data_IF_473970951742
#
_entry.id   IF_473970951742
#
_cell.length_a   1.000
_cell.length_b   1.000
_cell.length_c   1.000
_cell.angle_alpha   90.00
_cell.angle_beta   90.00
_cell.angle_gamma   90.00
#
_symmetry.space_group_name_H-M   'P 1'
#
loop_
_entity.id
_entity.type
_entity.pdbx_description
1 polymer ?
#
# COMPACT_ATOMS: atom_id res chain seq x y z
N UNK A 1 -16.71 -17.42 4.57
CA UNK A 1 -18.20 -17.18 4.60
C UNK A 1 -17.88 -16.22 5.48
N UNK A 2 -17.40 -14.98 5.07
CA UNK A 2 -17.23 -13.65 5.06
C UNK A 2 -17.27 -12.63 4.50
N UNK A 3 -18.42 -12.79 3.57
CA UNK A 3 -19.21 -11.69 3.02
C UNK A 3 -20.24 -11.22 3.73
N UNK A 4 -20.88 -11.17 4.48
CA UNK A 4 -21.82 -10.62 5.05
C UNK A 4 -21.75 -9.80 6.33
N UNK A 5 -20.87 -9.31 6.59
CA UNK A 5 -20.37 -8.24 8.17
C UNK A 5 -20.27 -7.03 7.55
N UNK A 6 -20.61 -6.64 5.91
CA UNK A 6 -20.28 -5.47 6.03
C UNK A 6 -21.53 -4.59 5.60
N UNK A 7 -22.91 -5.16 5.85
CA UNK A 7 -23.89 -4.70 5.22
C UNK A 7 -24.82 -4.40 6.55
N UNK A 8 -24.20 -4.64 8.10
CA UNK A 8 -24.66 -4.28 8.97
C UNK A 8 -25.03 -2.46 9.34
N UNK A 9 -25.71 -2.00 9.35
CA UNK A 9 -26.45 -0.69 9.24
C UNK A 9 -26.10 -0.39 11.00
N UNK A 10 -24.49 0.08 10.96
CA UNK A 10 -24.46 0.44 12.45
C UNK A 10 -25.39 1.66 12.63
N UNK A 11 -25.73 1.49 14.21
CA UNK A 11 -26.81 2.94 14.46
C UNK A 11 -25.64 4.09 14.35
N UNK A 12 -25.72 5.26 14.53
CA UNK A 12 -24.95 6.58 14.45
C UNK A 12 -24.13 6.03 15.71
N UNK A 13 -24.84 5.82 17.14
CA UNK A 13 -24.37 5.69 18.16
C UNK A 13 -23.45 4.68 18.60
N UNK A 14 -23.53 3.21 17.85
CA UNK A 14 -22.31 2.55 17.84
C UNK A 14 -21.29 2.78 17.23
N UNK A 15 -21.27 3.74 16.05
CA UNK A 15 -20.26 4.09 15.48
C UNK A 15 -19.26 5.11 16.38
N UNK A 16 -20.04 6.05 17.05
CA UNK A 16 -19.45 7.18 18.27
C UNK A 16 -19.06 6.01 18.90
N UNK A 17 -19.67 5.42 19.76
CA UNK A 17 -18.85 4.43 20.82
C UNK A 17 -17.78 3.56 20.22
N UNK A 18 -18.04 2.93 19.04
CA UNK A 18 -16.76 1.98 18.53
C UNK A 18 -15.30 2.96 18.45
N UNK A 19 -15.57 4.37 18.00
CA UNK A 19 -14.62 5.37 18.21
C UNK A 19 -13.87 5.74 19.34
N UNK A 20 -14.82 5.43 20.13
CA UNK A 20 -14.37 6.24 21.98
C UNK A 20 -13.25 5.08 22.35
N UNK A 21 -13.71 3.31 21.99
CA UNK A 21 -12.87 2.31 22.43
C UNK A 21 -11.76 3.04 21.16
N UNK A 22 -11.38 3.04 20.32
CA UNK A 22 -10.24 3.00 19.60
C UNK A 22 -9.03 4.05 20.21
N UNK A 23 -10.42 5.66 21.08
CA UNK A 23 -9.56 6.51 21.99
C UNK A 23 -8.76 5.78 23.03
N UNK A 24 -9.71 5.45 23.30
CA UNK A 24 -9.40 4.57 25.07
C UNK A 24 -8.01 3.36 24.86
N UNK A 25 -8.09 2.57 23.59
CA UNK A 25 -7.01 1.58 23.35
C UNK A 25 -5.72 2.59 23.01
N UNK A 26 -5.81 3.68 22.68
CA UNK A 26 -5.16 4.63 21.97
C UNK A 26 -4.21 5.24 23.48
N UNK A 27 -5.17 6.20 24.02
CA UNK A 27 -4.45 6.65 25.34
C UNK A 27 -3.87 5.87 26.40
N UNK A 28 -4.24 4.45 26.29
CA UNK A 28 -3.51 3.19 27.16
C UNK A 28 -2.14 3.26 26.60
N UNK A 29 -1.68 3.37 25.82
CA UNK A 29 -0.38 3.33 24.98
C UNK A 29 0.48 4.73 24.08
N UNK A 30 -0.19 5.14 24.12
CA UNK A 30 0.01 6.80 23.38
C UNK A 30 -0.44 8.20 24.04
N UNK A 31 0.54 9.04 24.18
CA UNK A 31 0.26 10.22 24.36
C UNK A 31 -0.97 11.03 23.71
N UNK A 32 -2.19 11.24 23.99
CA UNK A 32 -3.27 12.35 23.05
C UNK A 32 -2.40 13.68 23.03
N UNK A 33 -2.80 14.48 21.81
CA UNK A 33 -1.85 15.43 21.58
C UNK A 33 -3.12 16.47 20.67
N UNK A 34 -3.54 17.58 21.71
CA UNK A 34 -4.12 18.62 21.14
C UNK A 34 -3.90 18.91 19.89
N UNK A 35 -5.04 19.03 19.19
CA UNK A 35 -5.14 19.64 17.52
C UNK A 35 -4.11 20.43 17.53
N UNK A 36 -4.23 21.71 18.32
CA UNK A 36 -2.87 22.89 17.99
C UNK A 36 -1.95 22.34 17.66
N UNK A 37 -1.17 21.63 18.81
CA UNK A 37 0.01 21.22 19.07
C UNK A 37 0.44 20.41 18.15
N UNK A 38 -0.17 19.94 17.64
CA UNK A 38 -0.17 18.32 16.15
C UNK A 38 -0.17 19.63 15.19
N UNK A 39 -0.84 20.35 14.69
CA UNK A 39 -0.61 20.94 13.94
C UNK A 39 0.61 22.15 13.67
N UNK A 40 1.00 22.59 14.72
CA UNK A 40 2.60 23.37 14.70
C UNK A 40 3.59 22.12 15.09
N UNK A 41 3.56 21.06 15.09
CA UNK A 41 4.25 19.96 15.14
C UNK A 41 4.86 19.48 13.37
N UNK A 42 3.51 19.18 12.58
CA UNK A 42 3.41 19.25 11.44
C UNK A 42 3.96 20.30 10.45
N UNK A 43 3.12 21.61 10.62
CA UNK A 43 3.54 22.68 10.14
C UNK A 43 3.87 23.68 10.61
N UNK A 44 5.23 23.67 11.46
CA UNK A 44 5.94 24.99 12.43
C UNK A 44 5.78 26.24 11.09
N UNK A 45 5.15 27.30 12.16
CA UNK A 45 5.16 28.80 11.15
C UNK A 45 4.75 28.89 9.73
N UNK A 46 3.54 28.40 9.85
CA UNK A 46 2.55 27.90 8.29
C UNK A 46 1.45 29.04 8.00
N UNK A 47 1.63 30.21 7.48
CA UNK A 47 0.80 31.53 7.42
C UNK A 47 -0.27 30.60 6.58
N UNK A 48 -0.70 29.71 5.98
CA UNK A 48 -1.69 29.55 5.06
C UNK A 48 -1.62 28.04 4.73
N UNK A 49 -2.99 27.76 5.26
CA UNK A 49 -3.58 25.70 4.24
C UNK A 49 -4.59 25.93 3.10
N UNK A 50 -3.91 24.81 2.58
CA UNK A 50 -4.97 24.20 1.29
C UNK A 50 -5.61 23.91 1.95
N UNK A 51 -7.26 23.44 1.97
CA UNK A 51 -8.18 22.46 2.47
C UNK A 51 -9.05 21.97 1.11
N UNK A 52 -8.78 20.80 1.58
CA UNK A 52 -10.00 20.20 0.23
C UNK A 52 -11.33 19.83 0.93
N UNK A 53 -12.63 20.21 0.08
CA UNK A 53 -13.29 20.30 0.83
C UNK A 53 -14.08 19.12 -0.15
N UNK A 54 -14.81 18.32 0.18
CA UNK A 54 -14.62 16.80 -0.12
C UNK A 54 -16.73 17.47 -1.10
N UNK A 55 -16.98 16.40 -1.90
CA UNK A 55 -18.53 16.59 -2.30
C UNK A 55 -19.56 15.46 -1.44
N UNK A 56 -20.25 16.61 -0.66
CA UNK A 56 -21.51 16.22 0.00
C UNK A 56 -22.66 15.76 -1.19
N UNK A 57 -23.19 14.71 -1.06
CA UNK A 57 -24.15 13.97 -1.14
C UNK A 57 -25.53 13.93 -0.54
N UNK A 58 -26.79 13.82 -0.85
CA UNK A 58 -27.95 13.77 0.09
C UNK A 58 -27.88 11.95 -0.34
N UNK A 59 -28.81 11.84 0.42
CA UNK A 59 -29.62 10.30 0.79
C UNK A 59 -30.15 9.21 -0.66
N UNK A 60 -30.11 10.27 -1.86
CA UNK A 60 -30.71 9.99 -2.84
C UNK A 60 -29.57 9.82 -4.04
N UNK A 61 -28.09 10.23 -3.76
CA UNK A 61 -26.72 10.55 -4.47
C UNK A 61 -26.51 11.60 -5.32
N UNK A 62 -27.87 12.69 -5.32
CA UNK A 62 -27.74 13.87 -5.66
C UNK A 62 -26.58 14.72 -4.51
N UNK A 63 -25.73 15.77 -6.02
CA UNK A 63 -24.85 16.53 -4.89
C UNK A 63 -25.61 18.08 -4.23
N UNK A 64 -25.06 18.09 -3.09
CA UNK A 64 -25.91 19.04 -2.36
C UNK A 64 -24.43 20.11 -2.25
N UNK A 65 -23.28 19.70 -1.90
CA UNK A 65 -22.45 20.70 -1.92
C UNK A 65 -21.52 20.06 -3.21
N UNK A 66 -20.76 20.51 -4.07
CA UNK A 66 -19.70 20.55 -4.48
C UNK A 66 -18.21 20.26 -4.05
N UNK A 67 -17.38 19.58 -3.98
CA UNK A 67 -16.41 19.53 -4.06
C UNK A 67 -15.27 20.70 -4.43
N UNK A 68 -14.75 21.07 -3.51
CA UNK A 68 -13.59 22.86 -3.80
C UNK A 68 -12.29 22.97 -3.17
N UNK A 69 -11.56 23.31 -3.85
CA UNK A 69 -10.31 23.60 -2.50
C UNK A 69 -10.44 25.38 -2.02
N UNK A 70 -9.84 25.52 -0.96
CA UNK A 70 -10.11 26.45 -0.19
C UNK A 70 -8.70 26.94 0.23
N UNK A 71 -8.24 28.14 0.61
CA UNK A 71 -7.29 28.40 1.01
C UNK A 71 -7.39 28.99 2.44
N UNK A 72 -7.04 28.74 3.68
CA UNK A 72 -7.48 29.18 5.09
C UNK A 72 -6.25 29.75 6.07
N UNK A 73 -6.33 30.85 6.32
CA UNK A 73 -4.75 31.92 7.13
C UNK A 73 -5.05 30.86 8.65
N UNK A 74 -3.75 30.63 8.69
CA UNK A 74 -3.54 29.31 9.12
C UNK A 74 -4.39 29.98 11.03
N UNK A 75 -4.56 31.24 11.52
CA UNK A 75 -5.49 31.34 12.40
C UNK A 75 -6.96 30.88 12.62
N UNK A 76 -7.63 30.84 10.93
CA UNK A 76 -8.63 30.94 10.86
C UNK A 76 -8.96 29.42 10.40
N UNK A 77 -7.99 28.36 10.68
CA UNK A 77 -8.29 27.10 10.31
C UNK A 77 -9.09 26.42 11.07
N UNK A 78 -9.61 26.57 12.46
CA UNK A 78 -10.64 25.71 13.21
C UNK A 78 -11.56 26.50 12.93
N UNK A 79 -12.02 27.52 11.98
CA UNK A 79 -13.25 27.96 11.48
C UNK A 79 -13.95 27.34 10.73
N UNK A 80 -13.16 26.08 10.01
CA UNK A 80 -13.93 24.90 9.54
C UNK A 80 -13.60 23.77 10.02
N UNK A 81 -12.78 23.42 10.93
CA UNK A 81 -13.01 22.35 11.41
C UNK A 81 -14.43 22.04 11.76
N UNK A 82 -15.76 22.31 11.82
CA UNK A 82 -16.73 21.44 12.18
C UNK A 82 -17.16 20.74 10.82
N UNK A 83 -16.73 21.14 9.77
CA UNK A 83 -17.21 20.41 8.87
C UNK A 83 -16.83 19.30 8.49
N UNK A 84 -17.72 17.97 8.10
CA UNK A 84 -17.09 16.53 8.05
C UNK A 84 -16.37 16.25 6.56
N UNK A 85 -16.53 16.98 5.47
CA UNK A 85 -15.78 17.40 4.39
C UNK A 85 -14.82 17.62 4.10
N UNK A 86 -14.27 18.33 5.01
CA UNK A 86 -12.97 19.18 5.09
C UNK A 86 -11.66 18.09 5.75
N UNK A 87 -10.42 18.36 4.69
CA UNK A 87 -9.26 17.87 4.55
C UNK A 87 -8.06 18.36 3.90
N UNK A 88 -6.91 18.58 4.79
CA UNK A 88 -5.71 18.92 4.82
C UNK A 88 -4.89 17.75 4.32
N UNK A 89 -3.91 18.35 3.22
CA UNK A 89 -3.04 17.10 2.76
C UNK A 89 -2.00 17.73 3.60
N UNK A 90 -0.73 16.27 3.86
CA UNK A 90 0.66 16.42 4.29
C UNK A 90 2.08 17.07 3.85
N UNK A 91 1.53 18.24 2.48
CA UNK A 91 2.70 18.87 1.87
C UNK A 91 1.87 20.27 1.65
N UNK A 92 2.51 20.78 0.86
CA UNK A 92 3.12 22.28 0.89
C UNK A 92 2.88 22.60 -0.60
N UNK A 93 2.01 23.42 -1.09
CA UNK A 93 2.25 23.97 -2.98
C UNK A 93 2.47 24.93 -3.11
N UNK A 94 2.92 25.10 -4.52
CA UNK A 94 3.27 26.17 -5.34
C UNK A 94 1.70 26.98 -5.41
N UNK A 95 1.66 28.44 -5.13
CA UNK A 95 0.69 29.41 -5.55
C UNK A 95 -0.74 28.22 -5.02
N UNK A 96 -1.84 28.69 -5.97
CA UNK A 96 -2.99 28.71 -5.56
C UNK A 96 -4.03 27.15 -6.15
N UNK A 97 -2.41 26.40 -6.62
CA UNK A 97 -3.26 24.91 -7.49
C UNK A 97 -2.71 23.64 -6.41
N UNK A 98 -3.61 23.13 -5.72
CA UNK A 98 -3.62 22.13 -5.28
C UNK A 98 -3.95 20.77 -6.47
N UNK A 99 -2.46 20.76 -6.94
CA UNK A 99 -2.49 19.21 -7.79
C UNK A 99 -1.18 19.03 -8.25
N UNK A 100 -1.09 17.74 -8.53
CA UNK A 100 0.58 16.95 -8.32
C UNK A 100 1.91 17.38 -8.49
N UNK A 101 1.17 18.42 -10.06
CA UNK A 101 2.58 19.04 -10.61
C UNK A 101 3.05 20.34 -9.87
N UNK A 102 1.99 21.01 -8.99
CA UNK A 102 2.69 21.93 -7.90
C UNK A 102 3.02 21.81 -7.07
N UNK A 103 3.32 20.47 -6.42
CA UNK A 103 3.44 19.80 -5.56
C UNK A 103 5.16 20.18 -5.43
N UNK A 104 5.00 20.84 -3.54
CA UNK A 104 6.47 21.74 -3.68
C UNK A 104 7.57 21.03 -2.74
N UNK A 105 6.83 20.64 -1.29
CA UNK A 105 7.14 19.95 -0.52
C UNK A 105 6.30 19.08 0.22
N UNK A 106 7.14 18.14 1.27
CA UNK A 106 6.14 17.01 1.70
C UNK A 106 6.55 17.07 2.86
N UNK A 107 5.53 17.01 4.43
CA UNK A 107 5.67 17.06 5.22
C UNK A 107 5.80 15.38 5.96
N UNK A 108 4.84 14.99 5.50
CA UNK A 108 4.45 13.60 5.96
C UNK A 108 4.07 12.03 4.92
N UNK A 109 4.32 11.22 5.56
CA UNK A 109 3.40 9.74 4.78
C UNK A 109 2.43 9.56 5.35
N UNK A 110 1.64 9.01 5.14
CA UNK A 110 0.18 8.46 5.30
C UNK A 110 -0.16 7.41 4.52
N UNK A 111 -0.66 6.28 5.44
CA UNK A 111 -1.23 5.03 5.60
C UNK A 111 -2.81 5.43 6.07
N UNK A 112 -3.90 5.33 4.98
CA UNK A 112 -5.11 5.10 5.70
C UNK A 112 -5.20 3.88 4.97
N UNK A 113 -6.21 3.24 6.63
CA UNK A 113 -6.58 2.25 7.15
C UNK A 113 -8.19 2.44 7.22
N UNK A 114 -8.92 1.89 6.57
CA UNK A 114 -10.16 2.00 6.21
C UNK A 114 -11.01 0.99 7.34
N UNK A 115 -12.08 1.21 7.88
CA UNK A 115 -12.95 0.07 8.68
C UNK A 115 -11.95 -0.72 9.87
N UNK A 116 -10.90 0.29 10.16
CA UNK A 116 -10.47 0.16 11.40
C UNK A 116 -11.18 -0.37 12.85
N UNK A 117 -12.06 -1.36 13.59
CA UNK A 117 -12.58 -1.68 14.63
C UNK A 117 -11.64 -1.21 15.52
N UNK A 118 -12.11 -1.85 16.98
CA UNK A 118 -11.17 -1.52 17.95
C UNK A 118 -10.55 -2.99 18.56
N UNK A 119 -11.09 -3.77 17.76
CA UNK A 119 -10.45 -5.52 18.15
C UNK A 119 -9.37 -5.25 17.44
N UNK A 120 -9.38 -5.24 15.53
CA UNK A 120 -8.50 -4.35 14.59
C UNK A 120 -6.87 -3.64 15.26
N UNK A 121 -7.43 -2.59 15.57
CA UNK A 121 -6.47 -1.51 16.34
C UNK A 121 -5.44 -2.47 16.89
N UNK A 122 -6.18 -2.97 18.13
CA UNK A 122 -5.14 -3.80 19.33
C UNK A 122 -4.10 -4.88 18.19
N UNK A 123 -4.78 -5.58 17.49
CA UNK A 123 -3.87 -6.42 16.48
C UNK A 123 -2.83 -5.63 15.75
N UNK A 124 -3.51 -4.55 15.13
CA UNK A 124 -2.27 -3.78 14.87
C UNK A 124 -1.23 -2.72 15.39
N UNK A 125 -1.62 -2.74 16.17
CA UNK A 125 -0.70 -2.27 17.05
C UNK A 125 0.47 -3.13 17.74
N UNK A 126 0.09 -4.17 18.39
CA UNK A 126 0.78 -5.75 18.54
C UNK A 126 1.49 -5.81 17.21
N UNK A 127 1.11 -6.21 16.44
CA UNK A 127 2.14 -7.03 15.28
C UNK A 127 2.61 -6.10 13.87
N UNK A 128 1.99 -5.59 13.43
CA UNK A 128 2.47 -4.07 12.61
C UNK A 128 3.59 -3.19 13.09
N UNK A 129 4.04 -3.09 14.25
CA UNK A 129 5.02 -2.36 15.16
C UNK A 129 6.13 -2.97 15.30
N UNK A 130 5.89 -4.33 14.98
CA UNK A 130 7.55 -5.08 15.35
C UNK A 130 7.77 -5.65 13.97
N UNK A 131 7.15 -5.38 12.75
CA UNK A 131 7.97 -5.58 11.76
C UNK A 131 8.02 -4.25 10.35
N UNK A 132 7.11 -3.31 10.71
CA UNK A 132 6.83 -2.06 10.31
C UNK A 132 7.52 -0.92 11.15
N UNK A 133 8.34 0.00 10.61
CA UNK A 133 9.29 1.31 10.86
C UNK A 133 7.45 1.81 12.20
N UNK A 134 7.47 1.92 13.28
CA UNK A 134 6.52 2.45 13.88
C UNK A 134 5.90 3.77 12.96
N UNK A 135 5.09 4.33 13.26
CA UNK A 135 4.37 5.89 12.50
C UNK A 135 4.74 6.74 13.69
N UNK A 136 5.12 7.97 13.40
CA UNK A 136 4.81 9.32 13.93
C UNK A 136 3.63 9.56 15.32
N UNK A 137 2.58 9.04 14.61
CA UNK A 137 1.70 9.81 15.13
C UNK A 137 0.11 8.82 14.38
N UNK A 138 -0.41 8.46 15.16
CA UNK A 138 -1.53 7.41 14.55
C UNK A 138 -2.97 8.70 15.16
N UNK A 139 -3.67 9.02 13.81
CA UNK A 139 -4.53 9.05 13.49
C UNK A 139 -6.17 8.75 13.91
N UNK A 140 -6.96 8.93 14.73
CA UNK A 140 -8.31 8.14 14.65
C UNK A 140 -9.14 9.00 14.19
N UNK A 141 -9.46 8.62 12.51
CA UNK A 141 -10.55 9.53 11.58
C UNK A 141 -11.59 9.47 11.17
N UNK A 142 -12.26 8.35 12.57
CA UNK A 142 -13.52 7.96 12.42
C UNK A 142 -13.59 6.85 12.64
N UNK A 143 -14.29 6.45 11.22
CA UNK A 143 -14.62 4.63 10.92
C UNK A 143 -13.09 3.98 10.54
N UNK A 144 -12.05 4.67 10.08
CA UNK A 144 -10.81 4.33 9.87
C UNK A 144 -9.31 4.93 11.06
N UNK A 145 -8.47 4.09 10.69
CA UNK A 145 -7.22 5.41 11.21
C UNK A 145 -6.12 5.70 10.24
N UNK A 146 -5.44 6.97 10.19
CA UNK A 146 -4.46 7.16 9.82
C UNK A 146 -2.38 6.96 10.46
N UNK A 147 -2.16 5.86 9.93
CA UNK A 147 -0.66 5.67 10.46
C UNK A 147 -0.11 7.34 9.61
N UNK A 148 1.06 8.15 10.80
CA UNK A 148 1.46 9.15 10.02
C UNK A 148 2.82 8.75 10.15
N UNK A 149 3.87 9.11 8.96
CA UNK A 149 5.39 9.50 9.31
C UNK A 149 5.50 10.89 8.83
N UNK A 150 5.65 11.29 10.15
CA UNK A 150 6.07 12.64 9.90
C UNK A 150 8.01 12.89 9.66
N UNK A 151 8.13 13.92 9.02
CA UNK A 151 9.52 14.52 8.12
C UNK A 151 9.17 15.54 9.76
N UNK A 152 11.10 15.35 10.10
CA UNK A 152 11.48 16.83 10.92
C UNK A 152 11.54 18.19 10.18
N UNK A 153 11.52 18.14 8.82
CA UNK A 153 11.36 19.79 8.10
C UNK A 153 11.22 18.66 6.70
N UNK A 154 9.94 20.05 6.17
CA UNK A 154 9.71 19.54 5.13
C UNK A 154 10.52 19.46 4.02
N UNK A 155 10.30 18.22 3.06
CA UNK A 155 11.42 17.80 1.71
C UNK A 155 10.75 18.85 0.69
N UNK A 156 11.71 19.06 -0.15
CA UNK A 156 11.32 19.87 -1.20
C UNK A 156 11.54 18.97 -2.24
N UNK A 157 10.26 18.61 -2.94
CA UNK A 157 9.91 17.57 -4.23
C UNK A 157 11.21 17.88 -5.61
N UNK A 158 11.72 19.27 -5.35
CA UNK A 158 12.17 19.61 -7.04
C UNK A 158 13.83 18.64 -6.62
N UNK A 159 13.64 17.43 -8.02
CA UNK A 159 14.99 16.67 -7.97
C UNK A 159 14.99 15.47 -7.08
N UNK A 160 13.75 15.22 -6.24
CA UNK A 160 13.52 13.96 -5.19
C UNK A 160 12.28 13.19 -5.47
N UNK A 161 11.22 13.93 -6.57
CA UNK A 161 10.00 13.20 -6.39
C UNK A 161 10.04 11.77 -6.80
N UNK A 162 10.58 11.13 -7.87
CA UNK A 162 10.66 9.58 -8.09
C UNK A 162 11.21 8.69 -6.63
N UNK A 163 12.40 9.71 -5.91
CA UNK A 163 12.42 9.44 -4.32
C UNK A 163 10.93 8.90 -3.88
N UNK A 164 10.67 9.78 -3.24
CA UNK A 164 9.50 10.49 -2.25
C UNK A 164 8.60 9.56 -2.75
N UNK A 165 7.90 9.81 -3.81
CA UNK A 165 7.27 8.58 -4.57
C UNK A 165 7.52 7.17 -4.08
N UNK A 166 8.24 6.74 -4.77
CA UNK A 166 9.15 5.15 -4.40
C UNK A 166 8.72 4.97 -2.70
N UNK A 167 9.51 5.84 -1.88
CA UNK A 167 8.90 6.08 -0.39
C UNK A 167 7.34 5.93 0.30
N UNK A 168 7.02 6.80 -0.40
CA UNK A 168 5.27 6.65 -0.66
C UNK A 168 4.83 5.32 -0.48
N UNK A 169 5.58 4.86 -1.28
CA UNK A 169 4.50 3.27 -1.97
C UNK A 169 5.10 2.50 -0.98
N UNK A 170 6.28 2.41 -0.92
CA UNK A 170 7.03 1.15 0.11
C UNK A 170 6.51 1.81 1.57
N UNK A 171 6.22 2.88 1.99
CA UNK A 171 5.42 2.83 3.23
C UNK A 171 4.15 2.27 3.25
N UNK A 172 3.43 2.26 2.11
CA UNK A 172 2.25 2.08 2.16
C UNK A 172 1.86 0.27 1.49
N UNK A 173 3.02 -0.10 0.96
CA UNK A 173 3.17 -1.77 0.70
C UNK A 173 3.26 -2.39 1.84
N UNK A 174 4.06 -1.73 2.85
CA UNK A 174 4.52 -2.57 4.13
C UNK A 174 3.19 -2.72 4.53
N UNK A 175 1.67 -1.85 4.71
CA UNK A 175 0.99 -2.43 5.18
C UNK A 175 -0.22 -3.20 4.71
N UNK A 176 -0.07 -3.74 3.27
CA UNK A 176 -0.61 -4.20 2.24
C UNK A 176 -1.29 -5.54 2.76
N UNK A 177 -0.83 -5.99 3.52
CA UNK A 177 -1.54 -7.55 4.26
C UNK A 177 -2.44 -7.12 4.91
N UNK A 178 -2.13 -5.93 5.54
CA UNK A 178 -4.18 -5.38 5.93
C UNK A 178 -5.43 -5.05 4.81
N UNK A 179 -6.43 -5.89 4.64
CA UNK A 179 -7.37 -5.81 4.01
C UNK A 179 -7.98 -4.39 3.49
N UNK A 180 -7.67 -3.24 4.56
CA UNK A 180 -8.34 -1.99 4.35
C UNK A 180 -7.70 -1.16 4.08
N UNK A 181 -6.24 -1.40 3.60
CA UNK A 181 -5.41 -0.34 3.30
C UNK A 181 -6.21 0.42 2.09
N UNK A 182 -6.05 1.57 1.96
CA UNK A 182 -6.77 2.55 0.87
C UNK A 182 -5.35 3.16 0.24
N UNK A 183 -4.25 2.82 -0.84
CA UNK A 183 -3.21 3.26 -1.11
C UNK A 183 -3.78 5.00 -2.02
N UNK A 184 -3.34 5.92 -1.53
CA UNK A 184 -2.99 7.02 -2.00
C UNK A 184 -1.86 8.20 -2.15
N UNK A 185 -1.83 8.73 -3.22
CA UNK A 185 -0.59 9.62 -3.93
C UNK A 185 -0.08 10.58 -2.86
N UNK A 186 1.26 10.95 -2.30
CA UNK A 186 1.44 11.74 -1.51
C UNK A 186 0.94 13.18 -1.90
N UNK A 187 -0.10 13.79 -2.59
CA UNK A 187 -1.20 14.97 -2.70
C UNK A 187 -2.23 14.97 -2.32
N UNK A 188 -2.64 13.20 -1.66
CA UNK A 188 -3.27 13.12 -1.02
C UNK A 188 -4.25 13.61 0.18
N UNK A 189 -5.80 14.40 0.62
CA UNK A 189 -5.79 14.93 1.36
C UNK A 189 -6.20 14.18 2.88
N UNK A 190 -6.17 14.18 4.30
CA UNK A 190 -6.38 13.55 5.14
C UNK A 190 -7.24 14.10 5.75
N UNK A 191 -8.24 13.00 6.66
CA UNK A 191 -9.02 14.23 7.66
C UNK A 191 -7.94 14.75 8.86
N UNK A 192 -7.53 15.73 9.58
CA UNK A 192 -7.21 16.43 10.14
C UNK A 192 -7.51 16.00 12.12
N UNK A 193 -7.04 16.30 12.69
CA UNK A 193 -7.36 15.97 14.03
C UNK A 193 -7.70 17.26 14.47
N UNK A 194 -9.03 16.83 14.96
CA UNK A 194 -9.40 18.26 15.53
C UNK A 194 -10.34 18.67 14.51
N UNK A 195 -10.91 18.02 13.20
CA UNK A 195 -11.73 18.38 12.00
C UNK A 195 -13.08 17.27 12.65
N UNK A 196 -13.91 17.73 12.17
CA UNK A 196 -15.04 16.66 12.18
C UNK A 196 -15.13 15.32 11.34
N UNK A 197 -15.70 14.45 11.96
CA UNK A 197 -15.50 13.11 10.90
C UNK A 197 -17.45 12.93 10.90
N UNK A 198 -17.22 11.64 9.94
CA UNK A 198 -18.84 11.49 8.84
C UNK A 198 -19.45 11.17 10.07
N UNK A 199 -18.78 10.73 11.55
CA UNK A 199 -19.60 10.26 12.40
C UNK A 199 -20.39 10.68 13.40
N UNK A 200 -19.81 12.20 13.55
CA UNK A 200 -20.23 13.52 14.00
C UNK A 200 -19.32 13.62 15.56
N UNK A 201 -18.02 13.01 15.76
CA UNK A 201 -17.41 12.94 16.43
C UNK A 201 -16.01 14.21 15.73
N UNK A 202 -14.93 14.80 16.67
CA UNK A 202 -13.35 15.41 16.65
C UNK A 202 -12.94 13.80 16.23
N UNK A 203 -11.79 14.39 14.89
CA UNK A 203 -10.82 13.37 14.86
C UNK A 203 -9.47 13.24 15.89
N UNK A 204 -9.21 12.64 16.24
CA UNK A 204 -8.18 12.33 17.65
C UNK A 204 -6.80 12.49 16.83
N UNK A 205 -5.66 12.68 17.45
CA UNK A 205 -4.42 12.30 17.02
C UNK A 205 -3.86 11.84 18.57
N UNK A 206 -2.37 10.42 18.56
CA UNK A 206 -1.44 10.39 19.57
C UNK A 206 -0.59 9.78 18.82
N UNK A 207 0.78 10.86 19.74
CA UNK A 207 2.42 10.11 19.53
C UNK A 207 2.36 8.87 19.76
N UNK A 208 3.33 8.35 18.54
CA UNK A 208 3.79 7.17 19.08
C UNK A 208 4.81 7.20 18.82
N UNK A 209 5.71 8.09 18.41
CA UNK A 209 7.27 8.56 18.64
C UNK A 209 8.02 9.60 17.88
N UNK A 210 8.81 10.00 17.96
CA UNK A 210 9.13 11.31 17.14
C UNK A 210 9.26 11.34 15.90
N UNK A 211 9.32 12.43 14.93
CA UNK A 211 9.39 12.53 13.32
C UNK A 211 10.93 12.35 13.14
N UNK A 212 10.98 11.93 11.87
CA UNK A 212 11.77 11.32 10.83
C UNK A 212 12.82 12.17 10.08
N UNK A 213 13.75 11.67 9.89
CA UNK A 213 14.74 12.34 8.99
C UNK A 213 14.51 11.66 7.77
N UNK A 214 14.29 12.01 6.19
CA UNK A 214 14.22 11.17 4.90
C UNK A 214 15.39 10.18 5.06
N UNK A 215 16.59 10.61 5.05
CA UNK A 215 17.41 9.27 5.34
C UNK A 215 16.84 8.72 6.12
N UNK A 216 16.76 8.49 7.45
CA UNK A 216 16.56 7.41 8.01
C UNK A 216 14.98 6.74 7.32
N UNK A 217 14.15 7.23 7.11
CA UNK A 217 12.65 6.89 6.21
C UNK A 217 13.48 5.66 5.07
N UNK A 218 14.12 6.24 4.17
CA UNK A 218 14.95 6.16 3.18
C UNK A 218 15.37 4.30 3.49
N UNK A 219 16.43 4.88 4.57
CA UNK A 219 17.05 3.50 5.17
C UNK A 219 15.94 2.02 5.69
N UNK A 220 14.95 2.64 6.65
CA UNK A 220 14.22 1.93 7.02
C UNK A 220 13.54 1.02 5.95
N UNK A 221 13.02 1.98 5.09
CA UNK A 221 12.24 1.42 3.75
C UNK A 221 12.91 0.82 2.43
N UNK A 222 14.34 0.96 3.32
CA UNK A 222 15.61 -0.26 1.77
C UNK A 222 15.73 1.22 0.58
N UNK A 223 14.83 2.40 0.34
CA UNK A 223 14.85 3.03 -0.94
C UNK A 223 16.44 3.53 -1.12
N UNK A 224 16.54 3.53 -2.17
CA UNK A 224 18.02 3.90 -2.39
C UNK A 224 17.56 5.44 -2.85
N UNK A 225 18.11 6.94 -2.67
CA UNK A 225 18.16 7.89 -3.54
C UNK A 225 18.32 8.06 -4.87
N UNK A 226 17.37 8.30 -5.59
CA UNK A 226 18.19 8.98 -6.84
C UNK A 226 19.40 9.77 -6.78
N UNK A 227 20.37 9.50 -7.04
CA UNK A 227 21.68 9.90 -7.56
C UNK A 227 21.31 10.93 -8.66
N UNK A 228 21.10 12.45 -7.73
CA UNK A 228 21.39 13.14 -9.36
C UNK A 228 21.76 13.21 -10.72
N UNK A 229 21.09 13.30 -11.73
CA UNK A 229 22.13 13.35 -12.85
C UNK A 229 23.14 14.45 -13.17
N UNK A 230 24.38 13.92 -12.97
CA UNK A 230 25.83 14.44 -13.11
C UNK A 230 26.83 13.94 -13.52
N UNK A 231 26.51 12.19 -13.78
CA UNK A 231 27.45 11.35 -13.94
C UNK A 231 26.26 10.33 -15.19
N UNK A 232 26.77 10.45 -16.38
CA UNK A 232 26.24 9.81 -17.66
C UNK A 232 27.20 8.50 -17.59
N UNK A 233 26.76 7.72 -16.50
CA UNK A 233 27.48 6.19 -17.05
C UNK A 233 26.67 5.34 -17.84
N UNK A 234 26.70 5.32 -18.89
CA UNK A 234 26.22 4.56 -19.96
C UNK A 234 26.67 2.88 -18.98
N UNK A 235 25.68 2.75 -18.27
CA UNK A 235 25.34 1.37 -17.38
C UNK A 235 24.25 0.69 -17.90
N UNK A 236 24.92 -0.32 -19.35
CA UNK A 236 24.15 -1.33 -20.18
C UNK A 236 23.69 -2.05 -19.38
N UNK A 237 22.20 -1.79 -19.55
CA UNK A 237 20.89 -2.95 -19.20
C UNK A 237 21.04 -3.90 -17.74
N UNK A 238 21.36 -3.10 -16.46
CA UNK A 238 20.36 -4.33 -15.63
C UNK A 238 18.88 -3.93 -15.84
N UNK A 239 18.57 -5.33 -16.42
CA UNK A 239 16.85 -5.62 -16.94
C UNK A 239 16.55 -5.58 -15.29
N UNK A 240 15.36 -4.47 -15.62
CA UNK A 240 14.35 -4.30 -14.07
C UNK A 240 14.32 -5.56 -13.92
N UNK A 241 14.43 -6.24 -12.59
CA UNK A 241 14.82 -7.55 -12.08
C UNK A 241 13.22 -8.22 -12.47
N UNK A 242 13.45 -9.12 -12.96
CA UNK A 242 12.33 -9.75 -12.95
C UNK A 242 12.12 -10.71 -11.71
N UNK A 243 10.68 -9.99 -11.37
CA UNK A 243 10.30 -11.04 -9.81
C UNK A 243 11.51 -12.60 -10.27
N UNK A 244 12.41 -13.12 -10.13
CA UNK A 244 12.81 -14.24 -10.45
C UNK A 244 11.89 -14.89 -9.19
N UNK A 245 11.52 -15.92 -10.11
CA UNK A 245 10.38 -16.81 -9.43
C UNK A 245 11.43 -17.83 -8.75
N UNK A 246 11.64 -17.36 -7.56
CA UNK A 246 12.76 -18.04 -6.94
C UNK A 246 12.26 -19.72 -6.34
N UNK A 247 12.48 -20.91 -6.83
CA UNK A 247 11.93 -22.44 -6.50
C UNK A 247 12.30 -22.42 -4.66
N UNK A 248 13.07 -21.23 -4.35
CA UNK A 248 13.66 -21.21 -2.78
C UNK A 248 12.98 -19.85 -2.39
N UNK A 249 11.97 -19.86 -1.88
CA UNK A 249 11.47 -18.94 -0.54
C UNK A 249 12.12 -17.21 -0.68
N UNK A 250 11.33 -16.77 -0.60
CA UNK A 250 11.92 -15.24 -0.25
C UNK A 250 11.28 -14.94 1.41
N UNK A 251 11.31 -13.63 2.10
CA UNK A 251 11.06 -13.22 3.26
C UNK A 251 9.64 -12.59 2.47
N UNK A 252 9.24 -11.98 1.01
CA UNK A 252 7.77 -10.88 1.04
C UNK A 252 7.01 -12.52 0.50
N UNK A 253 7.41 -13.69 0.30
CA UNK A 253 6.19 -14.92 0.16
C UNK A 253 6.42 -15.63 1.30
N UNK A 254 6.76 -15.42 2.25
CA UNK A 254 6.66 -16.41 3.85
C UNK A 254 5.89 -15.04 4.21
N UNK A 255 5.69 -13.76 3.97
CA UNK A 255 5.13 -12.80 4.89
C UNK A 255 3.29 -12.97 4.43
N UNK A 256 3.85 -12.80 2.89
CA UNK A 256 2.27 -13.10 2.24
C UNK A 256 1.84 -14.69 2.95
N UNK A 257 2.43 -15.32 2.86
CA UNK A 257 1.99 -16.67 3.35
C UNK A 257 1.26 -16.96 4.89
N UNK A 258 1.86 -15.87 5.67
CA UNK A 258 1.47 -16.23 6.81
C UNK A 258 0.52 -15.11 7.03
N UNK A 259 0.07 -14.28 6.21
CA UNK A 259 -1.55 -13.05 5.62
C UNK A 259 -2.00 -13.88 4.99
N UNK A 260 -1.82 -15.09 3.99
CA UNK A 260 -3.19 -15.81 4.11
C UNK A 260 -3.49 -16.74 4.88
N UNK A 261 -2.55 -17.08 5.90
CA UNK A 261 -3.13 -17.89 7.41
C UNK A 261 -4.04 -16.85 8.40
N UNK A 262 -3.53 -15.65 8.59
CA UNK A 262 -4.57 -14.61 9.28
C UNK A 262 -5.99 -14.55 8.55
N UNK A 263 -5.91 -14.18 6.85
CA UNK A 263 -7.01 -14.08 6.32
C UNK A 263 -8.23 -15.55 6.45
N UNK A 264 -7.55 -16.61 6.29
CA UNK A 264 -8.12 -18.01 6.51
C UNK A 264 -7.82 -18.42 7.81
N UNK A 265 -8.25 -18.24 8.74
CA UNK A 265 -7.49 -18.92 10.07
C UNK A 265 -7.43 -20.31 10.05
N UNK A 266 -6.62 -21.15 10.28
CA UNK A 266 -6.64 -22.51 10.60
C UNK A 266 -8.11 -23.16 11.13
N UNK A 267 -8.87 -23.48 10.14
CA UNK A 267 -10.15 -24.30 10.94
C UNK A 267 -9.86 -25.60 11.25
N UNK A 268 -11.10 -26.62 11.90
CA UNK A 268 -11.14 -27.69 12.24
C UNK A 268 -10.93 -28.61 11.03
N UNK A 269 -10.07 -29.52 11.24
CA UNK A 269 -9.72 -30.64 10.09
C UNK A 269 -8.50 -30.01 9.39
N UNK A 270 -8.03 -28.38 9.57
CA UNK A 270 -7.01 -27.96 8.86
C UNK A 270 -5.98 -27.81 9.95
N UNK A 271 -6.15 -27.39 10.91
CA UNK A 271 -5.02 -26.81 12.21
C UNK A 271 -3.57 -27.64 11.63
N UNK A 272 -3.51 -28.94 11.85
CA UNK A 272 -2.31 -29.59 11.69
C UNK A 272 -1.58 -29.02 10.06
N UNK A 273 -2.34 -29.25 9.38
CA UNK A 273 -1.93 -28.81 8.01
C UNK A 273 -2.22 -27.74 7.46
N UNK A 274 -2.41 -26.79 8.48
CA UNK A 274 -2.12 -25.19 8.32
C UNK A 274 -0.64 -24.91 9.01
N UNK A 275 -0.35 -24.94 10.00
CA UNK A 275 0.86 -25.04 10.88
C UNK A 275 2.23 -25.97 10.47
N UNK A 276 1.99 -27.31 9.76
CA UNK A 276 2.79 -28.01 9.21
C UNK A 276 3.17 -27.61 7.77
N UNK A 277 2.10 -27.15 7.00
CA UNK A 277 2.25 -25.90 5.73
C UNK A 277 3.18 -24.57 5.95
N UNK A 278 3.17 -23.86 6.99
CA UNK A 278 4.06 -23.60 7.82
C UNK A 278 5.53 -23.52 8.09
N UNK A 279 5.61 -24.70 8.26
CA UNK A 279 6.77 -25.56 8.75
C UNK A 279 7.60 -25.33 7.49
N UNK A 280 6.81 -26.22 6.44
CA UNK A 280 7.85 -25.99 4.95
C UNK A 280 7.99 -24.96 4.27
N UNK A 281 7.14 -23.84 4.87
CA UNK A 281 7.50 -22.26 3.71
C UNK A 281 8.39 -21.92 4.57
N UNK A 282 8.35 -21.81 5.99
CA UNK A 282 8.91 -20.99 6.65
C UNK A 282 11.00 -21.82 6.41
N UNK A 283 10.93 -22.94 6.06
CA UNK A 283 12.22 -24.05 6.11
C UNK A 283 12.55 -23.19 4.25
N UNK A 284 11.86 -23.17 3.58
CA UNK A 284 11.89 -22.75 2.63
C UNK A 284 12.28 -21.34 2.43
N UNK A 285 11.94 -20.56 3.31
CA UNK A 285 12.45 -19.30 3.40
C UNK A 285 13.36 -18.66 4.49
N UNK A 286 14.18 -19.88 4.67
CA UNK A 286 15.49 -19.85 6.12
C UNK A 286 16.66 -18.98 5.44
N UNK A 287 17.10 -18.72 4.48
CA UNK A 287 17.90 -18.09 4.24
C UNK A 287 17.44 -16.30 4.64
N UNK A 288 16.40 -16.17 4.83
CA UNK A 288 15.62 -14.35 4.75
C UNK A 288 14.70 -14.17 6.13
N UNK A 289 14.30 -15.79 6.80
CA UNK A 289 13.74 -15.78 8.01
C UNK A 289 14.66 -17.07 8.75
N UNK A 290 14.97 -15.92 10.39
CA UNK A 290 15.78 -17.14 10.96
C UNK A 290 14.46 -17.72 11.69
N UNK A 291 14.98 -19.28 12.23
CA UNK A 291 13.85 -20.36 12.93
C UNK A 291 13.22 -19.59 14.09
N UNK A 292 13.93 -18.52 14.69
CA UNK A 292 12.88 -18.13 15.88
C UNK A 292 11.95 -17.11 15.48
N UNK A 293 11.71 -16.74 14.79
CA UNK A 293 11.11 -15.78 14.26
C UNK A 293 10.33 -16.72 13.27
N UNK A 294 10.06 -17.75 12.63
CA UNK A 294 9.27 -18.78 12.63
C UNK A 294 8.20 -19.04 13.40
N UNK A 295 9.27 -19.96 14.09
CA UNK A 295 8.24 -20.49 15.81
C UNK A 295 7.69 -19.14 16.46
N UNK A 296 8.27 -17.95 16.39
CA UNK A 296 7.25 -16.47 17.05
C UNK A 296 5.76 -16.35 16.35
N UNK A 297 5.95 -16.49 14.65
CA UNK A 297 4.69 -16.68 14.16
C UNK A 297 3.64 -18.17 14.05
N UNK A 298 3.88 -19.28 14.88
CA UNK A 298 3.29 -20.40 15.08
C UNK A 298 2.58 -19.94 16.72
N UNK A 299 2.67 -19.14 17.59
CA UNK A 299 2.25 -18.62 18.24
C UNK A 299 1.34 -17.42 17.60
N UNK A 300 1.72 -16.66 17.12
CA UNK A 300 0.52 -15.59 16.59
C UNK A 300 -0.28 -16.15 15.76
N UNK A 301 -0.37 -16.96 15.06
CA UNK A 301 -1.32 -18.00 14.13
C UNK A 301 -2.11 -18.36 15.14
N UNK A 302 -1.61 -19.43 16.19
CA UNK A 302 -1.81 -19.95 17.55
C UNK A 302 -3.07 -19.55 18.05
N UNK A 303 -2.93 -18.07 18.70
CA UNK A 303 -3.55 -16.67 19.01
C UNK A 303 -4.61 -16.36 18.48
N UNK A 304 -4.71 -16.30 16.96
CA UNK A 304 -5.48 -15.69 16.05
C UNK A 304 -6.13 -16.80 15.82
N UNK A 305 -6.29 -18.11 16.20
CA UNK A 305 -7.17 -18.99 16.18
C UNK A 305 -8.37 -19.13 17.48
N UNK A 306 -7.40 -18.69 18.87
CA UNK A 306 -8.06 -18.74 19.94
C UNK A 306 -8.92 -17.64 19.67
N UNK A 307 -8.80 -16.41 19.59
CA UNK A 307 -9.92 -15.43 19.25
C UNK A 307 -11.05 -15.64 18.83
N UNK A 308 -10.54 -16.81 17.27
CA UNK A 308 -12.04 -17.17 17.06
C UNK A 308 -13.16 -18.46 17.65
N UNK A 309 -11.85 -18.68 18.86
CA UNK A 309 -12.64 -20.31 19.50
C UNK A 309 -12.56 -21.37 18.32
N UNK A 310 -11.31 -21.29 17.39
CA UNK A 310 -10.76 -22.19 16.44
C UNK A 310 -9.73 -23.25 16.64
N UNK A 311 -9.44 -23.37 18.13
CA UNK A 311 -8.64 -24.23 18.93
C UNK A 311 -9.13 -25.44 19.35
N UNK A 312 -9.96 -25.10 19.65
CA UNK A 312 -10.85 -26.34 20.76
C UNK A 312 -10.50 -27.62 20.29
N UNK A 313 -10.32 -28.44 20.80
CA UNK A 313 -9.52 -29.85 20.41
C UNK A 313 -8.37 -29.88 19.60
N UNK A 314 -7.17 -28.74 19.64
CA UNK A 314 -6.16 -28.95 18.93
C UNK A 314 -5.43 -27.96 20.08
N UNK A 315 -3.95 -28.55 20.48
CA UNK A 315 -3.41 -27.74 21.66
C UNK A 315 -2.00 -27.10 21.11
N UNK A 316 -1.37 -25.56 21.83
CA UNK A 316 -0.63 -24.95 21.32
C UNK A 316 0.69 -25.87 21.14
N UNK A 317 0.69 -27.27 21.77
CA UNK A 317 1.99 -28.26 21.72
C UNK A 317 1.80 -28.82 20.25
N UNK A 318 1.04 -29.12 19.92
CA UNK A 318 0.35 -29.75 18.21
C UNK A 318 0.58 -28.86 17.58
N UNK A 319 0.67 -27.55 17.67
CA UNK A 319 0.59 -26.70 16.49
C UNK A 319 1.84 -26.53 16.49
N UNK A 320 2.92 -26.25 17.58
CA UNK A 320 4.73 -26.42 17.63
C UNK A 320 4.82 -27.85 16.51
N UNK A 321 4.49 -28.74 17.12
CA UNK A 321 4.71 -30.17 16.71
C UNK A 321 4.40 -30.65 14.81
N UNK A 322 3.36 -30.00 14.86
CA UNK A 322 2.92 -30.16 13.19
C UNK A 322 3.88 -29.36 12.49
N UNK A 323 4.29 -27.82 12.91
CA UNK A 323 5.21 -26.84 12.54
C UNK A 323 6.97 -27.78 12.27
N UNK A 324 7.51 -28.27 13.69
CA UNK A 324 8.31 -28.34 12.90
C UNK A 324 8.59 -29.58 12.59
N UNK A 325 7.62 -31.12 12.30
CA UNK A 325 7.55 -32.03 11.38
C UNK A 325 7.50 -31.20 9.73
N UNK A 326 7.05 -29.81 9.49
CA UNK A 326 6.94 -29.09 8.33
C UNK A 326 8.74 -28.62 8.09
N UNK A 327 8.93 -28.15 9.01
CA UNK A 327 10.38 -27.80 8.78
C UNK A 327 11.97 -28.27 8.84
N UNK A 328 11.87 -28.90 7.90
CA UNK A 328 12.95 -29.71 7.14
C UNK A 328 13.50 -29.31 6.00
N UNK A 329 14.77 -30.24 5.76
CA UNK A 329 15.47 -29.89 4.68
C UNK A 329 14.43 -30.76 3.13
N UNK A 330 13.86 -31.87 3.16
CA UNK A 330 13.05 -31.88 2.35
C UNK A 330 11.96 -31.05 2.03
N UNK A 331 11.43 -29.99 3.03
CA UNK A 331 10.68 -28.87 2.40
C UNK A 331 11.06 -28.10 1.12
N UNK A 332 12.34 -28.20 1.42
CA UNK A 332 12.91 -27.50 -0.49
C UNK A 332 12.04 -28.10 -1.74
N UNK A 333 11.71 -29.27 -1.60
CA UNK A 333 11.35 -29.96 -2.95
C UNK A 333 10.06 -30.19 -2.75
N UNK A 334 9.37 -29.57 -1.76
CA UNK A 334 7.76 -29.29 -2.03
C UNK A 334 7.20 -28.29 -3.00
N UNK A 335 6.28 -28.64 -3.29
CA UNK A 335 5.61 -28.04 -4.99
C UNK A 335 5.03 -26.97 -4.30
N UNK A 336 4.60 -25.79 -4.60
CA UNK A 336 3.28 -24.86 -4.18
C UNK A 336 1.95 -25.30 -4.39
N UNK A 337 1.71 -26.32 -5.25
CA UNK A 337 0.54 -26.76 -5.75
C UNK A 337 0.06 -27.91 -4.39
N UNK A 338 0.76 -28.33 -4.09
CA UNK A 338 1.05 -29.48 -2.67
C UNK A 338 0.42 -28.96 -1.52
N UNK A 339 1.44 -27.49 -1.11
CA UNK A 339 0.51 -26.66 -0.39
C UNK A 339 -0.64 -26.27 -0.55
N UNK A 340 -0.65 -25.68 -1.16
CA UNK A 340 -2.70 -25.34 -1.77
C UNK A 340 -3.77 -26.67 -1.85
N UNK A 341 -3.33 -27.82 -2.38
CA UNK A 341 -4.36 -29.22 -1.78
C UNK A 341 -4.06 -29.47 -0.71
N UNK A 342 -3.06 -29.26 0.41
CA UNK A 342 -3.12 -29.72 1.56
C UNK A 342 -4.26 -28.60 2.45
N UNK A 343 -4.25 -27.62 2.00
CA UNK A 343 -4.33 -25.98 2.99
C UNK A 343 -6.17 -25.94 1.95
N UNK A 344 -6.49 -26.77 0.82
CA UNK A 344 -7.66 -26.27 0.43
C UNK A 344 -7.61 -25.13 -0.31
N UNK A 345 -6.32 -25.12 -0.50
CA UNK A 345 -6.30 -22.97 -1.14
C UNK A 345 -6.49 -23.46 -2.75
N UNK A 346 -6.90 -22.39 -3.27
CA UNK A 346 -7.20 -22.67 -4.82
C UNK A 346 -6.01 -22.34 -5.34
N UNK A 347 -5.05 -23.34 -6.43
CA UNK A 347 -3.83 -23.31 -6.97
C UNK A 347 -4.47 -22.74 -8.47
N UNK A 348 -3.90 -21.02 -8.16
CA UNK A 348 -3.51 -20.40 -9.36
C UNK A 348 -2.11 -20.33 -9.69
N UNK A 349 -1.94 -21.34 -11.11
CA UNK A 349 -0.34 -21.08 -11.78
C UNK A 349 -0.23 -20.01 -12.18
N UNK A 350 0.75 -19.38 -12.32
CA UNK A 350 1.28 -18.51 -12.94
C UNK A 350 0.83 -17.46 -13.78
N UNK A 351 0.73 -15.92 -13.39
CA UNK A 351 0.04 -15.36 -14.65
C UNK A 351 0.68 -15.63 -15.75
N UNK A 352 0.94 -16.70 -16.38
CA UNK A 352 1.25 -16.76 -18.11
C UNK A 352 0.47 -17.88 -19.01
N UNK A 353 -1.00 -17.98 -18.06
CA UNK A 353 -2.53 -18.42 -18.31
C UNK A 353 -2.08 -19.98 -18.79
N UNK A 354 -1.80 -20.61 -17.74
CA UNK A 354 -0.88 -21.88 -18.00
C UNK A 354 0.04 -22.15 -19.05
N UNK A 355 0.66 -21.34 -19.65
CA UNK A 355 1.91 -21.44 -20.68
C UNK A 355 2.73 -21.25 -20.09
N UNK A 356 4.13 -22.29 -20.59
CA UNK A 356 5.13 -22.14 -20.12
C UNK A 356 6.34 -21.04 -20.25
N UNK A 357 7.55 -20.71 -20.03
CA UNK A 357 8.49 -19.76 -20.66
C UNK A 357 8.35 -19.63 -22.02
N UNK A 358 8.91 -20.61 -22.67
CA UNK A 358 8.94 -20.82 -24.11
C UNK A 358 7.77 -20.72 -24.74
N UNK A 359 6.33 -21.00 -24.24
CA UNK A 359 5.07 -20.49 -25.28
C UNK A 359 4.85 -19.14 -24.58
N UNK A 360 4.61 -18.56 -23.29
CA UNK A 360 4.88 -17.52 -23.27
C UNK A 360 5.27 -16.39 -24.32
N UNK A 361 6.81 -16.66 -24.13
CA UNK A 361 7.96 -15.80 -25.19
C UNK A 361 7.21 -15.93 -26.86
N UNK A 362 7.04 -16.93 -27.14
CA UNK A 362 6.22 -17.23 -28.60
C UNK A 362 4.79 -16.87 -28.78
N UNK A 363 4.07 -16.36 -27.72
CA UNK A 363 2.91 -15.64 -28.34
C UNK A 363 3.22 -13.96 -28.04
N UNK A 364 4.06 -13.78 -26.70
CA UNK A 364 4.72 -12.09 -26.97
C UNK A 364 5.08 -12.06 -28.38
N UNK A 365 6.21 -12.96 -28.82
CA UNK A 365 6.69 -12.49 -30.18
C UNK A 365 5.56 -12.31 -31.38
N UNK A 366 4.95 -13.21 -31.23
CA UNK A 366 3.65 -13.75 -32.19
C UNK A 366 2.80 -12.30 -32.38
N UNK A 367 2.45 -11.92 -31.06
CA UNK A 367 1.03 -10.53 -30.67
C UNK A 367 2.16 -9.57 -31.22
N UNK A 368 3.21 -9.16 -30.84
CA UNK A 368 4.48 -7.96 -31.32
C UNK A 368 4.61 -8.06 -32.87
N UNK A 369 4.15 -9.43 -33.59
CA UNK A 369 4.37 -9.12 -35.01
C UNK A 369 3.10 -8.83 -35.82
N UNK A 370 1.51 -9.00 -35.16
CA UNK A 370 0.43 -8.67 -35.23
C UNK A 370 0.47 -7.09 -34.99
N UNK A 371 0.73 -7.11 -34.28
CA UNK A 371 1.22 -5.31 -34.44
C UNK A 371 1.92 -4.60 -35.22
N UNK A 372 2.85 -5.05 -35.23
CA UNK A 372 3.97 -4.40 -36.08
C UNK A 372 3.48 -4.22 -37.54
N UNK A 373 2.93 -5.58 -38.09
CA UNK A 373 1.98 -5.49 -39.59
C UNK A 373 1.11 -4.74 -39.78
N UNK A 374 0.09 -4.80 -38.65
CA UNK A 374 -0.69 -3.70 -38.50
C UNK A 374 -0.40 -2.23 -38.75
N UNK A 375 0.86 -1.93 -37.98
CA UNK A 375 1.13 -1.01 -37.71
C UNK A 375 1.61 -0.34 -39.50
N UNK A 376 2.41 -1.27 -40.23
CA UNK A 376 3.04 -0.74 -41.44
C UNK A 376 1.93 -0.98 -42.37
N UNK A 377 0.74 -1.88 -42.27
CA UNK A 377 -0.30 -1.81 -43.43
C UNK A 377 -1.27 -0.17 -42.88
N UNK A 378 -1.13 0.18 -41.67
CA UNK A 378 -1.78 1.60 -41.43
C UNK A 378 -0.83 2.58 -42.17
N UNK A 379 0.86 2.40 -42.58
CA UNK A 379 1.51 3.56 -42.65
C UNK A 379 1.48 3.49 -44.41
N UNK A 380 1.58 2.09 -45.10
CA UNK A 380 0.80 1.95 -46.17
C UNK A 380 -0.27 3.07 -46.79
N UNK A 381 -1.38 2.76 -46.04
CA UNK A 381 -2.25 3.56 -46.10
C UNK A 381 -1.94 5.06 -46.64
N UNK A 382 -1.19 5.49 -45.30
CA UNK A 382 -1.08 7.19 -45.48
C UNK A 382 -0.23 7.42 -46.63
N UNK A 383 0.91 6.58 -46.73
CA UNK A 383 1.96 6.61 -47.77
C UNK A 383 0.95 6.82 -48.90
N UNK A 384 0.11 6.07 -49.26
CA UNK A 384 -1.23 6.05 -50.39
C UNK A 384 -1.86 7.13 -50.58
N UNK A 385 -2.14 7.65 -49.42
CA UNK A 385 -2.83 8.70 -49.29
C UNK A 385 -1.84 10.53 -49.73
N UNK A 386 -0.88 10.53 -50.12
CA UNK A 386 0.17 11.03 -50.40
C UNK A 386 0.66 11.59 -48.93
N UNK A 387 0.69 11.28 -47.67
CA UNK A 387 0.99 12.34 -46.39
C UNK A 387 2.87 12.13 -46.93
N UNK A 388 3.32 13.55 -46.38
CA UNK A 388 4.80 12.87 -45.96
C UNK A 388 5.63 12.39 -45.33
N UNK A 389 6.81 11.62 -44.76
CA UNK A 389 7.21 11.39 -44.08
C UNK A 389 7.12 11.60 -42.72
N UNK A 390 7.14 13.37 -42.67
CA UNK A 390 7.01 14.17 -41.01
C UNK A 390 5.60 14.02 -40.57
N UNK A 391 4.64 13.87 -41.39
CA UNK A 391 2.76 14.22 -41.23
C UNK A 391 2.84 12.92 -40.33
N UNK A 392 3.41 11.73 -41.57
CA UNK A 392 2.96 10.27 -40.82
C UNK A 392 3.60 10.33 -39.69
N UNK A 393 5.01 10.58 -39.70
CA UNK A 393 5.88 10.37 -38.19
C UNK A 393 4.60 11.12 -36.80
N UNK A 394 4.33 12.05 -36.73
CA UNK A 394 3.23 12.81 -35.81
C UNK A 394 2.11 12.42 -36.45
N UNK A 395 1.46 11.67 -36.33
CA UNK A 395 0.45 11.10 -36.64
C UNK A 395 0.32 9.88 -35.86
N UNK A 396 1.53 9.24 -35.84
CA UNK A 396 2.16 7.84 -35.09
C UNK A 396 2.77 8.44 -33.66
N UNK A 397 2.50 9.57 -33.70
CA UNK A 397 3.24 9.86 -32.24
C UNK A 397 4.83 9.73 -32.09
N UNK A 398 6.16 9.82 -33.23
CA UNK A 398 6.81 9.20 -32.95
C UNK A 398 7.60 9.94 -33.34
N UNK A 399 9.16 10.13 -33.75
CA UNK A 399 10.32 11.05 -34.16
C UNK A 399 10.09 10.21 -35.57
N UNK A 400 10.82 11.81 -37.07
CA UNK A 400 10.95 10.77 -38.48
C UNK A 400 11.97 10.37 -38.24
N UNK A 401 13.14 10.26 -37.26
CA UNK A 401 13.85 9.34 -36.90
C UNK A 401 13.55 7.72 -36.71
N UNK A 402 12.79 8.19 -35.98
CA UNK A 402 12.25 6.35 -35.28
C UNK A 402 11.49 6.05 -36.59
N UNK A 403 10.45 6.36 -37.24
CA UNK A 403 9.80 6.24 -38.27
C UNK A 403 10.99 5.54 -39.23
N UNK A 404 12.04 6.54 -39.91
CA UNK A 404 12.53 5.54 -40.44
C UNK A 404 13.87 4.80 -40.42
N UNK A 405 14.09 4.83 -39.06
CA UNK A 405 14.58 3.38 -38.56
C UNK A 405 14.20 2.08 -38.40
N UNK A 406 12.77 2.71 -38.37
CA UNK A 406 11.67 1.32 -38.23
C UNK A 406 11.42 0.84 -39.04
N UNK A 407 10.68 1.52 -39.97
CA UNK A 407 9.97 1.08 -40.98
C UNK A 407 10.08 2.28 -42.08
N UNK A 408 11.68 2.47 -42.47
CA UNK A 408 12.44 3.17 -43.39
C UNK A 408 12.31 2.43 -44.94
N UNK A 409 12.04 0.62 -45.16
CA UNK A 409 11.96 -0.12 -46.20
C UNK A 409 10.51 0.08 -46.98
N UNK A 410 9.36 0.53 -45.95
CA UNK A 410 8.33 0.86 -46.42
C UNK A 410 8.12 2.48 -47.13
N UNK A 411 9.38 3.42 -47.18
CA UNK A 411 9.32 4.35 -48.28
C UNK A 411 10.03 4.10 -49.10
N UNK A 412 10.83 3.49 -49.53
CA UNK A 412 11.33 3.13 -51.01
C UNK A 412 10.67 2.77 -52.24
#
# INVERSE_FOLDING_TARGET
>A
MFGSLVNQSFQPSDLQAEFEKKNEILRSRFTELSPEDYLNLIFPNRGEFVVVLGTIKDSRGNIVEKGTIVRVPAEDIWSIAWRSNAYIPYADFKKNYYHSKTLEAVRAFVVDLDGVSSRNLNQLIRYAFVRVPEPSYIVNSGKGIHLVYALEASVKVRGQRRTLNALNEAIQNSYEWLANLDKHPIVHPYRFPGFATKIRTRASVFKVRGSYSLEELLKLFEIKPNKSQGEKKTDKGQKKGQLLYLPNGSRKFWEWFIWQLFKRPPYPGKRHNSFFALGIVSYKCKRYVPEEEAVEVVDMVYDGMESYNLHIGFTREEAHSAFRKGYNPKAVRVRWKFICDLLDWEYKPNKRNGRTRKEHLRYVQKIRQIYKEEKEEHIKRLIAKGFSKSEIAKMLGITRQNLYKTYGHLFR
#
